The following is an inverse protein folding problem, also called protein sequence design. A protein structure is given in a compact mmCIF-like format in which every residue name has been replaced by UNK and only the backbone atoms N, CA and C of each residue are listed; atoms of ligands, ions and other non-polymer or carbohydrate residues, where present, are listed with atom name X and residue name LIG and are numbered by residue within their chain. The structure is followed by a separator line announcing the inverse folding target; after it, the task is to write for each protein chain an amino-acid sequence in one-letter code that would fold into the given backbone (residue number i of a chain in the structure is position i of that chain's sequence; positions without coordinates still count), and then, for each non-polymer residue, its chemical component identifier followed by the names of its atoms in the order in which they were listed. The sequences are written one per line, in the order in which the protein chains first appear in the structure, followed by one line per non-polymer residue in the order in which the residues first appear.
data_IF_774488088545
#
_entry.id   IF_774488088545
#
_cell.length_a   1.000
_cell.length_b   1.000
_cell.length_c   1.000
_cell.angle_alpha   90.00
_cell.angle_beta   90.00
_cell.angle_gamma   90.00
#
_symmetry.space_group_name_H-M   'P 1'
#
loop_
_entity.id
_entity.type
_entity.pdbx_description
1 polymer ?
#
# COMPACT_ATOMS: atom_id res chain seq x y z
N UNK A 1 -0.47 19.07 6.56
CA UNK A 1 -0.56 17.98 5.49
C UNK A 1 -1.39 16.87 6.11
N UNK A 2 -2.35 16.31 4.75
CA UNK A 2 -3.21 15.16 5.56
C UNK A 2 -2.38 13.70 5.53
N UNK A 3 -3.05 13.28 6.51
CA UNK A 3 -2.48 11.90 6.68
C UNK A 3 -3.53 10.71 7.10
N UNK A 4 -2.95 9.45 7.05
CA UNK A 4 -3.98 8.40 7.73
C UNK A 4 -3.31 7.49 8.80
N UNK A 5 -4.80 7.72 9.56
CA UNK A 5 -3.48 6.92 10.82
C UNK A 5 -4.68 5.70 11.07
N UNK A 6 -3.92 4.41 10.87
CA UNK A 6 -4.56 3.11 11.00
C UNK A 6 -4.41 2.33 12.29
N UNK A 7 -5.37 1.98 13.14
CA UNK A 7 -5.33 1.21 14.60
C UNK A 7 -6.31 0.30 14.40
N UNK A 8 -6.31 -0.82 14.78
CA UNK A 8 -7.12 -2.49 15.09
C UNK A 8 -7.85 -1.43 16.04
N UNK A 9 -9.67 -2.14 15.86
CA UNK A 9 -10.62 -1.94 16.71
C UNK A 9 -11.16 -3.29 17.05
N UNK A 10 -12.10 -3.32 18.13
CA UNK A 10 -12.86 -4.69 18.29
C UNK A 10 -14.22 -4.52 18.75
N UNK A 11 -14.88 -4.49 17.30
CA UNK A 11 -16.66 -3.97 17.67
C UNK A 11 -17.08 -5.45 18.17
N UNK A 12 -18.35 -4.66 18.87
CA UNK A 12 -18.79 -5.50 19.73
C UNK A 12 -20.00 -6.47 18.84
N UNK A 13 -20.45 -7.59 19.09
CA UNK A 13 -21.41 -8.26 17.93
C UNK A 13 -22.62 -7.39 17.15
N UNK A 14 -23.06 -6.50 17.79
CA UNK A 14 -23.87 -5.60 17.20
C UNK A 14 -23.21 -4.68 16.22
N UNK A 15 -22.28 -4.02 16.72
CA UNK A 15 -21.66 -3.00 16.05
C UNK A 15 -20.77 -3.67 14.04
N UNK A 16 -20.59 -4.98 14.54
CA UNK A 16 -19.94 -5.95 13.88
C UNK A 16 -20.66 -6.47 12.73
N UNK A 17 -22.31 -7.00 12.97
CA UNK A 17 -23.23 -6.96 11.97
C UNK A 17 -23.40 -5.49 11.35
N UNK A 18 -24.00 -4.88 12.21
CA UNK A 18 -24.03 -3.08 11.63
C UNK A 18 -23.20 -2.91 10.51
N UNK A 19 -21.79 -2.65 10.69
CA UNK A 19 -20.84 -3.16 9.68
C UNK A 19 -20.38 -3.34 8.60
N UNK A 20 -21.04 -4.80 9.05
CA UNK A 20 -21.23 -6.05 7.86
C UNK A 20 -22.25 -5.59 7.07
N UNK A 21 -23.89 -5.37 7.69
CA UNK A 21 -24.44 -5.04 6.20
C UNK A 21 -24.10 -3.80 5.58
N UNK A 22 -23.52 -2.68 6.41
CA UNK A 22 -23.53 -0.84 5.97
C UNK A 22 -22.44 -1.36 4.49
N UNK A 23 -21.08 -2.58 4.67
CA UNK A 23 -20.43 -3.12 3.70
C UNK A 23 -21.36 -3.56 2.66
N UNK A 24 -22.21 -4.52 2.90
CA UNK A 24 -23.32 -5.02 1.70
C UNK A 24 -24.15 -3.76 1.11
N UNK A 25 -24.13 -2.85 1.48
CA UNK A 25 -25.16 -2.25 1.06
C UNK A 25 -23.73 -0.96 0.09
N UNK A 26 -22.58 -0.58 0.65
CA UNK A 26 -21.87 -0.05 -0.03
C UNK A 26 -21.48 -0.59 -1.56
N UNK A 27 -21.34 -1.80 -1.27
CA UNK A 27 -21.02 -2.35 -2.70
C UNK A 27 -22.08 -2.92 -3.68
N UNK A 28 -23.42 -2.80 -3.13
CA UNK A 28 -24.42 -2.79 -3.85
C UNK A 28 -24.95 -1.59 -4.49
N UNK A 29 -24.48 -0.68 -4.15
CA UNK A 29 -24.93 0.69 -4.49
C UNK A 29 -23.72 1.19 -5.46
N UNK A 30 -22.29 0.70 -5.25
CA UNK A 30 -21.49 1.13 -6.17
C UNK A 30 -21.53 0.20 -7.66
N UNK A 31 -22.25 -1.22 -7.37
CA UNK A 31 -22.52 -1.69 -8.59
C UNK A 31 -23.38 -1.03 -9.11
N UNK A 32 -24.65 -1.32 -8.49
CA UNK A 32 -25.88 -0.57 -9.47
C UNK A 32 -25.42 0.82 -9.83
N UNK A 33 -24.85 2.04 -9.25
CA UNK A 33 -24.29 3.12 -10.00
C UNK A 33 -23.26 2.38 -11.16
N UNK A 34 -22.19 1.60 -11.02
CA UNK A 34 -21.86 1.05 -12.23
C UNK A 34 -22.28 0.41 -13.46
N UNK A 35 -23.63 -0.01 -12.92
CA UNK A 35 -24.44 -0.65 -13.84
C UNK A 35 -25.10 0.50 -14.87
N UNK A 36 -25.75 1.15 -14.40
CA UNK A 36 -26.49 2.09 -15.07
C UNK A 36 -25.68 3.12 -15.52
N UNK A 37 -24.19 3.28 -15.18
CA UNK A 37 -23.63 4.37 -16.09
C UNK A 37 -22.80 3.93 -17.12
N UNK A 38 -22.73 2.64 -17.09
CA UNK A 38 -22.29 1.56 -18.22
C UNK A 38 -23.53 1.12 -19.38
N UNK A 39 -24.67 1.30 -18.69
CA UNK A 39 -26.05 0.91 -19.53
C UNK A 39 -26.55 2.42 -20.34
N UNK A 40 -25.94 3.06 -19.58
CA UNK A 40 -26.35 4.52 -20.14
C UNK A 40 -25.41 5.14 -21.31
N UNK A 41 -24.28 4.40 -21.21
CA UNK A 41 -23.31 4.91 -21.95
C UNK A 41 -23.40 3.51 -23.49
N UNK A 42 -23.93 2.79 -23.03
CA UNK A 42 -23.69 1.45 -24.28
C UNK A 42 -25.23 2.05 -24.92
N UNK A 43 -25.93 1.96 -24.39
CA UNK A 43 -27.60 1.87 -24.95
C UNK A 43 -27.72 3.66 -25.93
N UNK A 44 -27.35 4.78 -25.38
CA UNK A 44 -27.58 5.81 -25.60
C UNK A 44 -26.32 6.85 -25.23
N UNK A 45 -25.06 6.06 -25.57
CA UNK A 45 -23.31 7.34 -25.22
C UNK A 45 -24.06 8.32 -24.33
N UNK A 46 -24.93 8.18 -23.37
CA UNK A 46 -25.04 9.19 -22.65
C UNK A 46 -24.20 9.41 -21.26
N UNK A 47 -23.28 9.86 -20.89
CA UNK A 47 -22.54 10.35 -19.75
C UNK A 47 -23.49 10.74 -18.59
N UNK A 48 -23.41 9.48 -17.46
CA UNK A 48 -23.94 9.54 -16.39
C UNK A 48 -23.07 10.56 -15.51
N UNK A 49 -23.51 11.76 -14.86
CA UNK A 49 -22.78 12.39 -13.77
C UNK A 49 -22.73 11.81 -12.04
N UNK A 50 -21.97 12.41 -11.54
CA UNK A 50 -21.49 11.72 -10.06
C UNK A 50 -23.11 12.56 -9.49
N UNK A 51 -24.00 13.50 -10.02
CA UNK A 51 -24.83 14.17 -9.21
C UNK A 51 -26.32 13.14 -10.04
N UNK A 52 -26.44 13.18 -10.59
CA UNK A 52 -27.10 12.06 -11.24
C UNK A 52 -27.46 10.87 -10.69
N UNK A 53 -25.78 9.78 -10.34
CA UNK A 53 -25.51 8.81 -9.28
C UNK A 53 -26.45 9.36 -7.98
N UNK A 54 -26.02 10.18 -7.54
CA UNK A 54 -26.52 11.09 -5.70
C UNK A 54 -27.99 10.86 -5.84
N UNK A 55 -28.82 11.78 -6.85
CA UNK A 55 -30.16 11.73 -6.99
C UNK A 55 -30.75 9.93 -7.06
N UNK A 56 -30.18 8.95 -7.87
CA UNK A 56 -30.61 8.10 -8.00
C UNK A 56 -30.49 7.30 -6.63
N UNK A 57 -29.83 7.56 -5.82
CA UNK A 57 -28.95 6.82 -4.53
C UNK A 57 -30.54 7.36 -3.50
N UNK A 58 -31.27 8.36 -3.55
CA UNK A 58 -32.40 8.56 -3.08
C UNK A 58 -33.54 7.92 -3.32
N UNK A 59 -33.71 7.97 -4.97
CA UNK A 59 -34.80 7.05 -5.19
C UNK A 59 -34.57 5.44 -4.95
N UNK A 60 -33.30 4.95 -5.01
CA UNK A 60 -33.74 3.24 -4.51
C UNK A 60 -33.36 3.17 -3.34
N UNK A 61 -33.48 4.42 -2.30
CA UNK A 61 -33.86 4.32 -0.50
C UNK A 61 -35.36 4.49 -0.65
N UNK A 62 -36.33 4.65 -2.02
CA UNK A 62 -37.63 5.12 -1.60
C UNK A 62 -38.45 3.67 -2.41
N UNK A 63 -37.13 2.87 -2.92
CA UNK A 63 -38.10 1.94 -3.58
C UNK A 63 -38.03 0.56 -2.57
N UNK A 64 -39.37 0.09 -3.03
CA UNK A 64 -39.69 -1.46 -1.87
C UNK A 64 -38.91 -2.01 -2.02
N UNK A 65 -38.21 -2.68 -2.95
CA UNK A 65 -36.92 -3.81 -3.20
C UNK A 65 -35.80 -3.15 -2.40
N UNK A 66 -35.37 -2.59 -2.83
CA UNK A 66 -33.89 -1.98 -2.02
C UNK A 66 -34.04 -0.76 -0.81
N UNK A 67 -35.40 -0.62 0.07
CA UNK A 67 -35.90 0.29 1.12
C UNK A 67 -34.56 -0.38 2.28
N UNK A 68 -34.11 -1.74 2.23
CA UNK A 68 -33.16 -1.95 3.03
C UNK A 68 -31.62 -0.68 2.89
N UNK A 69 -31.62 -0.26 2.24
CA UNK A 69 -30.85 0.84 1.91
C UNK A 69 -30.61 2.29 2.73
N UNK A 70 -31.55 2.33 3.32
CA UNK A 70 -31.78 3.24 4.59
C UNK A 70 -31.32 2.79 6.10
N UNK A 71 -31.44 1.54 5.92
CA UNK A 71 -30.11 0.66 7.51
C UNK A 71 -29.07 1.34 7.92
N UNK A 72 -28.18 1.62 6.52
CA UNK A 72 -26.77 2.47 7.00
C UNK A 72 -27.23 4.10 6.79
N UNK A 73 -25.82 4.69 7.53
CA UNK A 73 -25.63 6.00 7.73
C UNK A 73 -25.57 6.36 5.98
N UNK A 74 -26.34 7.38 5.19
CA UNK A 74 -25.89 7.83 4.61
C UNK A 74 -24.58 8.37 3.61
N UNK A 75 -23.85 8.79 4.80
CA UNK A 75 -22.39 8.76 4.56
C UNK A 75 -21.61 7.81 3.47
N UNK A 76 -21.60 6.51 4.15
CA UNK A 76 -20.63 5.67 3.32
C UNK A 76 -21.24 5.22 1.95
N UNK A 77 -22.75 5.49 1.62
CA UNK A 77 -23.24 5.19 0.37
C UNK A 77 -22.80 6.59 -0.15
N UNK A 78 -22.82 7.30 -0.05
CA UNK A 78 -22.52 8.29 -0.93
C UNK A 78 -20.91 8.40 -0.96
N UNK A 79 -20.48 8.31 -0.17
CA UNK A 79 -18.48 8.07 -0.37
C UNK A 79 -17.98 7.51 -0.94
N UNK A 80 -19.23 5.73 -1.03
CA UNK A 80 -18.88 4.95 -2.67
C UNK A 80 -18.94 5.50 -3.82
N UNK A 81 -20.44 6.26 -3.73
CA UNK A 81 -20.47 6.84 -5.55
C UNK A 81 -19.31 7.89 -5.49
N UNK A 82 -18.82 8.63 -4.58
CA UNK A 82 -17.55 9.39 -4.62
C UNK A 82 -16.02 8.69 -5.60
N UNK A 83 -16.02 7.70 -4.45
CA UNK A 83 -15.26 6.50 -5.36
C UNK A 83 -15.03 6.08 -6.58
N UNK A 84 -16.38 5.66 -6.74
CA UNK A 84 -16.57 5.36 -8.31
C UNK A 84 -16.75 6.50 -9.43
N UNK A 85 -16.93 7.84 -9.10
CA UNK A 85 -16.55 8.71 -9.78
C UNK A 85 -15.02 8.93 -10.05
N UNK A 86 -14.15 8.95 -9.10
CA UNK A 86 -13.04 8.90 -8.81
C UNK A 86 -12.19 7.81 -9.67
N UNK A 87 -12.65 6.66 -9.89
CA UNK A 87 -12.38 5.52 -10.45
C UNK A 87 -12.50 5.67 -11.96
N UNK A 88 -13.37 6.52 -12.34
CA UNK A 88 -13.87 6.77 -13.56
C UNK A 88 -12.73 7.94 -14.48
N UNK A 89 -12.72 8.88 -13.33
CA UNK A 89 -11.29 10.22 -13.61
C UNK A 89 -9.82 9.60 -13.55
N UNK A 90 -10.20 8.49 -12.79
CA UNK A 90 -8.45 7.87 -12.68
C UNK A 90 -8.50 6.77 -14.84
N UNK A 91 -10.25 6.34 -15.20
CA UNK A 91 -10.14 5.70 -16.22
C UNK A 91 -9.60 6.80 -17.70
N UNK A 92 -10.61 8.04 -17.26
CA UNK A 92 -10.12 8.54 -18.00
C UNK A 92 -8.78 9.44 -18.68
N UNK A 93 -8.67 9.48 -17.27
CA UNK A 93 -6.82 10.54 -17.57
C UNK A 93 -5.93 8.56 -18.01
N UNK A 94 -5.91 8.07 -18.02
CA UNK A 94 -5.65 6.43 -18.33
C UNK A 94 -4.91 6.20 -17.46
N UNK A 95 -4.89 6.82 -15.96
CA UNK A 95 -4.03 6.09 -15.04
C UNK A 95 -4.33 5.12 -14.30
N UNK A 96 -5.65 4.16 -15.02
CA UNK A 96 -6.34 2.91 -14.56
C UNK A 96 -7.50 2.71 -15.76
N UNK A 97 -7.43 1.14 -15.52
CA UNK A 97 -8.64 0.14 -16.14
C UNK A 97 -10.13 0.73 -15.78
N UNK A 98 -10.88 0.64 -17.07
CA UNK A 98 -12.20 0.66 -16.84
C UNK A 98 -12.98 0.20 -15.41
N UNK A 99 -13.91 1.05 -14.35
CA UNK A 99 -14.05 0.35 -13.19
C UNK A 99 -14.37 -0.74 -13.00
N UNK A 100 -14.40 -2.02 -12.18
CA UNK A 100 -15.32 -3.04 -12.53
C UNK A 100 -15.98 -3.86 -11.06
N UNK A 101 -17.31 -4.50 -11.01
CA UNK A 101 -17.89 -4.39 -10.60
C UNK A 101 -17.65 -5.39 -8.95
N UNK A 102 -17.63 -4.91 -7.89
CA UNK A 102 -17.41 -5.38 -6.72
C UNK A 102 -18.02 -6.41 -6.36
N UNK A 103 -16.83 -7.69 -6.04
CA UNK A 103 -17.57 -8.68 -5.23
C UNK A 103 -17.35 -9.06 -3.80
N UNK A 104 -18.17 -9.57 -2.94
CA UNK A 104 -17.91 -10.04 -1.68
C UNK A 104 -16.50 -10.46 -1.36
N UNK A 105 -16.41 -11.42 -2.74
CA UNK A 105 -14.81 -12.32 -2.29
C UNK A 105 -13.68 -11.48 -2.53
N UNK A 106 -13.83 -10.48 -3.80
CA UNK A 106 -12.59 -10.41 -3.98
C UNK A 106 -12.23 -8.77 -3.31
N UNK A 107 -13.59 -8.29 -3.58
CA UNK A 107 -13.62 -6.48 -2.63
C UNK A 107 -13.16 -6.73 -1.29
N UNK A 108 -12.55 -5.73 -0.70
CA UNK A 108 -12.08 -5.15 0.26
C UNK A 108 -13.11 -4.54 1.25
N UNK A 109 -13.96 -5.49 2.55
CA UNK A 109 -14.86 -5.08 2.90
C UNK A 109 -14.60 -3.38 4.00
N UNK A 110 -15.35 -2.29 3.32
CA UNK A 110 -14.69 -0.83 3.88
C UNK A 110 -15.73 -0.47 3.53
N UNK A 111 -15.97 0.65 4.12
CA UNK A 111 -16.56 1.84 4.49
C UNK A 111 -16.24 3.09 5.29
N UNK A 112 -16.85 3.99 4.59
CA UNK A 112 -15.97 5.61 4.80
C UNK A 112 -16.79 6.22 5.36
N UNK A 113 -16.91 7.14 6.52
CA UNK A 113 -17.51 8.06 7.26
C UNK A 113 -16.62 9.27 6.78
N UNK A 114 -17.49 10.45 6.60
CA UNK A 114 -17.15 12.10 6.81
C UNK A 114 -17.55 12.61 7.69
N UNK A 115 -16.80 13.60 7.73
CA UNK A 115 -17.23 14.37 9.38
C UNK A 115 -18.44 14.32 10.16
N UNK A 116 -19.42 14.60 9.35
CA UNK A 116 -20.92 14.70 9.46
C UNK A 116 -21.36 12.98 9.57
N UNK A 117 -21.02 11.96 9.78
CA UNK A 117 -21.32 10.84 9.83
C UNK A 117 -20.21 10.03 11.06
N UNK A 118 -19.83 10.41 11.91
CA UNK A 118 -19.25 10.56 13.51
C UNK A 118 -19.05 11.30 14.17
N UNK A 119 -19.04 11.17 15.65
CA UNK A 119 -18.50 11.87 16.38
C UNK A 119 -17.34 11.89 16.89
N UNK A 120 -16.26 13.09 17.20
CA UNK A 120 -15.04 12.48 18.25
C UNK A 120 -15.28 13.42 18.99
N UNK A 121 -15.12 13.04 20.40
CA UNK A 121 -15.28 13.33 21.77
C UNK A 121 -14.03 12.26 22.83
N UNK A 122 -13.59 13.04 23.12
CA UNK A 122 -13.07 13.06 24.10
C UNK A 122 -11.92 11.40 23.71
N UNK A 123 -10.72 11.77 22.73
CA UNK A 123 -10.20 10.50 21.70
C UNK A 123 -10.91 9.48 21.28
N UNK A 124 -12.49 9.31 21.40
CA UNK A 124 -13.03 8.39 20.87
C UNK A 124 -14.03 8.60 19.43
N UNK A 125 -14.37 7.52 18.88
CA UNK A 125 -15.12 7.52 17.78
C UNK A 125 -16.55 7.04 17.38
N UNK A 126 -17.68 7.87 17.60
CA UNK A 126 -19.14 7.06 17.40
C UNK A 126 -19.53 7.11 16.14
N UNK A 127 -19.71 6.18 15.35
CA UNK A 127 -20.07 5.74 13.94
C UNK A 127 -21.40 6.50 14.23
N UNK A 128 -22.19 7.56 12.88
CA UNK A 128 -23.67 7.33 12.90
C UNK A 128 -24.22 6.29 12.67
N UNK A 129 -25.28 6.46 13.82
CA UNK A 129 -26.33 4.84 13.89
C UNK A 129 -25.75 3.93 14.75
N UNK A 130 -24.51 3.87 15.64
CA UNK A 130 -24.09 3.07 16.24
C UNK A 130 -24.34 4.46 18.10
N UNK A 131 -25.15 3.19 18.56
CA UNK A 131 -25.18 3.83 19.98
C UNK A 131 -23.32 4.02 20.87
N UNK A 132 -22.69 3.15 20.26
CA UNK A 132 -21.42 3.01 21.53
C UNK A 132 -19.89 3.43 20.29
N UNK A 133 -18.83 4.16 21.43
CA UNK A 133 -17.52 4.49 20.34
C UNK A 133 -17.33 3.11 19.99
N UNK A 134 -16.52 3.29 18.83
CA UNK A 134 -15.14 1.76 18.38
C UNK A 134 -14.51 1.68 19.96
N UNK A 135 -13.69 0.55 19.92
CA UNK A 135 -13.38 0.49 20.90
C UNK A 135 -11.95 -0.01 19.77
N UNK A 136 -10.94 1.56 20.52
CA UNK A 136 -9.84 1.39 19.28
C UNK A 136 -8.34 1.24 20.24
N UNK A 137 -8.03 0.35 19.72
CA UNK A 137 -6.32 0.02 20.10
C UNK A 137 -5.68 1.20 19.71
N UNK A 138 -5.45 1.99 20.55
CA UNK A 138 -4.75 2.84 20.28
C UNK A 138 -2.71 2.61 20.36
N UNK A 139 -2.64 2.26 19.00
CA UNK A 139 -1.28 2.04 19.60
C UNK A 139 -0.10 3.20 19.11
N UNK A 140 -0.42 4.67 18.78
CA UNK A 140 -0.12 5.47 18.90
C UNK A 140 -0.78 6.77 19.32
N UNK A 141 -0.72 7.81 19.60
CA UNK A 141 -1.76 9.33 19.59
C UNK A 141 -1.81 9.74 18.39
N UNK A 142 -2.74 10.09 17.85
CA UNK A 142 -3.22 11.13 16.76
C UNK A 142 -2.27 12.74 17.07
N UNK A 143 -1.65 13.45 16.30
CA UNK A 143 -1.20 14.75 16.60
C UNK A 143 -2.10 15.21 17.86
N UNK A 144 -0.78 16.17 18.17
CA UNK A 144 -1.76 17.07 19.56
C UNK A 144 -2.50 18.33 18.56
N UNK A 145 -4.10 18.46 18.85
CA UNK A 145 -5.02 18.81 18.36
C UNK A 145 -5.44 18.54 16.53
N UNK A 146 -4.87 17.52 16.58
CA UNK A 146 -5.73 16.45 15.23
C UNK A 146 -7.63 16.41 15.30
N UNK A 147 -7.88 16.90 14.24
CA UNK A 147 -9.26 16.40 14.25
C UNK A 147 -9.46 15.50 13.38
N UNK A 148 -10.24 14.48 12.81
CA UNK A 148 -10.67 14.08 11.86
C UNK A 148 -11.90 14.10 11.25
N UNK A 149 -11.00 14.21 10.20
CA UNK A 149 -11.74 14.63 8.90
C UNK A 149 -12.63 13.71 7.91
N UNK A 150 -12.11 12.02 8.13
CA UNK A 150 -12.59 11.03 7.84
C UNK A 150 -12.67 10.02 8.42
N UNK A 151 -13.48 8.75 8.50
CA UNK A 151 -13.24 7.72 9.07
C UNK A 151 -13.42 6.72 8.02
N UNK A 152 -12.20 5.34 7.76
CA UNK A 152 -12.68 4.50 6.97
C UNK A 152 -12.37 3.28 7.90
N UNK A 153 -13.29 2.19 7.81
CA UNK A 153 -13.72 1.60 8.42
C UNK A 153 -13.62 0.23 7.23
N UNK A 154 -12.64 -0.81 7.80
CA UNK A 154 -12.35 -1.74 7.06
C UNK A 154 -12.24 -3.21 7.99
N UNK A 155 -12.92 -4.57 7.23
CA UNK A 155 -12.27 -5.96 7.73
C UNK A 155 -11.95 -6.52 6.83
N UNK A 156 -10.57 -7.71 7.11
CA UNK A 156 -9.71 -8.01 6.75
C UNK A 156 -10.32 -9.50 5.96
N UNK A 157 -9.49 -10.34 5.55
CA UNK A 157 -9.57 -11.79 5.12
C UNK A 157 -9.51 -12.33 6.08
N UNK A 158 -9.00 -11.95 7.46
CA UNK A 158 -8.53 -12.71 8.66
C UNK A 158 -9.30 -12.62 9.93
N UNK A 159 -10.16 -11.50 9.16
CA UNK A 159 -11.37 -10.93 10.12
C UNK A 159 -10.95 -10.20 11.02
N UNK A 160 -10.08 -9.45 10.91
CA UNK A 160 -9.55 -7.80 11.60
C UNK A 160 -10.20 -6.99 11.43
N UNK A 161 -10.36 -6.61 12.26
CA UNK A 161 -10.83 -4.80 11.72
C UNK A 161 -10.39 -3.84 12.25
N UNK A 162 -10.36 -3.15 11.23
CA UNK A 162 -9.24 -1.74 11.38
C UNK A 162 -10.29 -0.37 10.78
N UNK A 163 -9.79 0.52 11.71
CA UNK A 163 -10.33 1.92 11.46
C UNK A 163 -8.70 3.26 10.85
N UNK A 164 -9.39 3.53 10.25
CA UNK A 164 -8.37 4.71 9.72
C UNK A 164 -9.07 5.47 9.16
N UNK A 165 -8.20 6.75 10.34
CA UNK A 165 -8.57 8.20 10.58
C UNK A 165 -7.76 9.22 9.76
N UNK A 166 -8.19 9.78 8.84
CA UNK A 166 -8.03 10.72 8.01
C UNK A 166 -7.58 12.23 9.26
N UNK A 167 -6.92 12.81 9.37
CA UNK A 167 -6.21 13.90 9.95
C UNK A 167 -4.95 14.90 9.15
N UNK A 168 -5.54 16.15 9.97
CA UNK A 168 -4.51 16.85 9.26
C UNK A 168 -3.64 16.96 10.19
N UNK A 169 -1.93 16.77 9.54
CA UNK A 169 -1.12 16.65 10.81
C UNK A 169 -0.07 17.68 10.33
N UNK A 170 0.53 18.05 11.12
CA UNK A 170 2.19 19.06 11.20
C UNK A 170 3.30 18.47 11.26
N UNK A 171 3.64 18.02 10.40
CA UNK A 171 4.73 16.90 10.09
C UNK A 171 6.05 18.39 9.80
N UNK A 172 6.52 18.02 11.34
CA UNK A 172 8.39 19.01 10.68
C UNK A 172 9.19 18.38 10.16
N UNK A 173 9.67 19.38 9.03
CA UNK A 173 10.91 18.42 8.37
C UNK A 173 11.89 18.14 9.56
N UNK A 174 12.66 17.11 9.15
CA UNK A 174 13.54 16.74 9.96
C UNK A 174 15.24 17.45 10.07
N UNK A 175 15.58 17.95 11.46
CA UNK A 175 16.77 18.49 10.98
C UNK A 175 17.87 18.27 9.65
N UNK A 176 18.06 19.51 8.92
CA UNK A 176 18.79 19.06 7.75
C UNK A 176 20.29 18.31 7.81
N UNK A 177 21.08 17.68 7.18
CA UNK A 177 22.07 16.46 7.20
C UNK A 177 22.47 16.98 6.19
N UNK A 178 24.23 16.18 5.79
CA UNK A 178 24.45 16.37 4.95
C UNK A 178 24.71 15.20 4.15
N UNK A 179 24.66 14.10 4.96
CA UNK A 179 24.28 12.90 4.89
C UNK A 179 23.78 12.06 3.74
N UNK A 180 24.37 11.61 2.62
CA UNK A 180 23.90 10.84 1.39
C UNK A 180 23.73 9.28 1.28
N UNK A 181 22.87 8.43 0.58
CA UNK A 181 23.09 6.98 0.74
C UNK A 181 22.49 6.48 -0.45
N UNK A 182 23.27 5.59 -1.54
CA UNK A 182 23.01 4.85 -2.57
C UNK A 182 22.71 3.42 -1.72
N UNK A 183 21.53 3.02 -2.74
CA UNK A 183 20.77 1.33 -1.75
C UNK A 183 21.22 0.48 -3.08
N UNK A 184 21.71 -0.25 -3.57
CA UNK A 184 21.33 -1.79 -3.95
C UNK A 184 20.47 -2.70 -3.32
N UNK A 185 19.81 -2.86 -4.08
CA UNK A 185 18.14 -3.79 -3.08
C UNK A 185 18.45 -5.32 -4.08
N UNK A 186 18.97 -6.65 -3.14
CA UNK A 186 19.25 -7.83 -2.81
C UNK A 186 18.30 -8.28 -2.63
N UNK A 187 18.63 -9.72 -2.74
CA UNK A 187 17.70 -10.95 -2.61
C UNK A 187 18.33 -11.25 -1.38
N UNK A 188 18.99 -11.76 -1.15
CA UNK A 188 20.55 -11.99 -0.12
C UNK A 188 20.70 -11.05 1.35
N UNK A 189 20.72 -9.92 0.88
CA UNK A 189 20.49 -8.27 1.33
C UNK A 189 19.46 -7.82 1.01
N UNK A 190 18.45 -7.52 2.06
CA UNK A 190 17.40 -6.99 1.65
C UNK A 190 17.56 -5.42 0.70
N UNK A 191 18.46 -4.35 1.27
CA UNK A 191 19.61 -3.74 0.87
C UNK A 191 20.99 -3.62 1.15
N UNK A 192 21.86 -3.01 0.52
CA UNK A 192 23.04 -3.06 0.69
C UNK A 192 23.19 -1.25 0.35
N UNK A 193 23.54 -0.84 1.53
CA UNK A 193 24.22 0.61 1.63
C UNK A 193 25.06 1.25 1.42
N UNK A 194 25.47 2.28 0.45
CA UNK A 194 27.07 2.63 0.40
C UNK A 194 28.41 3.02 1.16
N UNK A 195 27.44 2.62 2.68
CA UNK A 195 28.42 3.24 3.61
C UNK A 195 29.15 1.94 3.90
N UNK A 196 28.26 0.40 3.08
CA UNK A 196 29.17 -0.68 3.34
C UNK A 196 27.71 -1.42 4.32
N UNK A 197 26.78 -0.57 5.16
CA UNK A 197 26.13 -1.81 5.47
C UNK A 197 24.99 -2.39 4.80
N UNK A 198 25.10 -3.92 5.21
CA UNK A 198 24.57 -4.64 4.15
C UNK A 198 23.16 -5.32 5.46
N UNK A 199 21.98 -4.36 5.15
CA UNK A 199 20.29 -5.18 5.89
C UNK A 199 20.20 -6.40 5.78
N UNK A 200 20.19 -7.59 6.48
CA UNK A 200 19.23 -8.93 5.88
C UNK A 200 18.21 -9.17 5.73
N UNK A 201 18.08 -9.93 4.51
CA UNK A 201 16.58 -10.43 3.80
C UNK A 201 15.45 -11.04 5.16
N UNK A 202 14.75 -10.86 6.35
CA UNK A 202 13.95 -11.63 7.39
C UNK A 202 13.44 -12.77 6.41
N UNK A 203 13.11 -12.27 5.20
CA UNK A 203 12.48 -13.66 4.53
C UNK A 203 11.08 -14.22 4.72
N UNK A 204 10.52 -13.46 5.53
CA UNK A 204 9.25 -13.70 6.46
C UNK A 204 8.17 -14.65 5.61
N UNK A 205 7.83 -14.63 4.45
CA UNK A 205 7.13 -15.75 4.03
C UNK A 205 7.62 -17.23 4.07
N UNK A 206 9.24 -17.41 3.65
CA UNK A 206 9.39 -18.77 3.68
C UNK A 206 10.18 -19.37 5.19
N UNK A 207 9.75 -18.16 6.46
CA UNK A 207 9.78 -18.41 7.86
C UNK A 207 8.59 -19.09 8.41
N UNK A 208 7.49 -18.90 7.50
CA UNK A 208 5.97 -19.28 7.65
C UNK A 208 5.22 -20.05 6.83
N UNK A 209 6.33 -20.37 5.52
CA UNK A 209 5.74 -21.30 4.43
C UNK A 209 5.34 -23.03 4.70
N UNK A 210 5.91 -23.54 5.72
CA UNK A 210 5.57 -24.75 6.68
C UNK A 210 4.02 -24.79 7.26
N UNK A 211 3.92 -23.67 8.06
CA UNK A 211 2.26 -23.39 8.17
C UNK A 211 1.88 -22.37 7.47
N UNK A 212 2.21 -22.33 6.48
CA UNK A 212 1.20 -21.46 5.18
C UNK A 212 0.54 -22.83 4.58
N UNK A 213 1.46 -23.85 4.01
CA UNK A 213 1.18 -24.50 3.03
C UNK A 213 -0.03 -25.76 3.83
N UNK A 214 0.14 -25.85 5.65
CA UNK A 214 -0.63 -26.91 5.68
C UNK A 214 -1.90 -26.48 6.13
N UNK A 215 -2.08 -25.19 6.30
CA UNK A 215 -3.36 -24.62 6.18
C UNK A 215 -3.83 -24.39 4.87
N UNK A 216 -3.62 -24.26 3.89
CA UNK A 216 -3.76 -24.54 2.22
C UNK A 216 -4.34 -25.92 1.95
N UNK A 217 -3.61 -26.73 1.90
CA UNK A 217 -3.80 -28.73 2.37
C UNK A 217 -4.88 -28.59 2.93
N UNK A 218 -4.98 -27.87 4.26
CA UNK A 218 -6.45 -28.02 5.20
C UNK A 218 -7.71 -27.34 4.81
N UNK A 219 -7.44 -26.03 3.89
CA UNK A 219 -8.69 -25.75 2.73
C UNK A 219 -9.06 -26.56 1.66
N UNK A 220 -7.84 -26.72 1.16
CA UNK A 220 -8.38 -27.91 -0.19
C UNK A 220 -8.99 -28.98 0.18
N UNK A 221 -8.62 -29.62 1.34
CA UNK A 221 -9.51 -30.48 1.46
C UNK A 221 -10.96 -30.72 1.60
N UNK A 222 -11.42 -29.44 2.42
CA UNK A 222 -13.01 -29.20 2.95
C UNK A 222 -13.82 -28.78 1.34
N UNK A 223 -15.20 -28.92 1.21
CA UNK A 223 -16.28 -28.58 0.53
C UNK A 223 -16.41 -27.51 0.74
N UNK A 224 -16.61 -27.07 -0.40
CA UNK A 224 -16.87 -25.75 -1.18
C UNK A 224 -18.40 -25.03 -0.99
N UNK A 225 -18.62 -24.32 0.12
CA UNK A 225 -19.74 -23.74 0.47
C UNK A 225 -20.14 -23.81 1.94
N UNK A 226 -18.64 -24.86 2.56
CA UNK A 226 -19.43 -25.43 4.13
C UNK A 226 -18.91 -24.25 4.84
N UNK A 227 -19.19 -24.22 5.99
CA UNK A 227 -18.62 -23.96 7.32
C UNK A 227 -17.28 -23.52 7.12
N UNK A 228 -17.01 -25.31 7.50
CA UNK A 228 -15.71 -25.44 7.82
C UNK A 228 -14.88 -25.06 6.65
N UNK A 229 -14.66 -24.69 5.52
CA UNK A 229 -14.16 -24.58 4.71
C UNK A 229 -14.08 -22.79 4.70
N UNK A 230 -14.90 -22.22 5.05
CA UNK A 230 -14.59 -20.89 5.45
C UNK A 230 -13.97 -20.75 6.88
N UNK A 231 -14.27 -21.46 7.68
CA UNK A 231 -13.10 -21.35 8.98
C UNK A 231 -11.77 -22.16 8.71
N UNK A 232 -11.19 -22.58 7.43
CA UNK A 232 -9.92 -22.94 7.13
C UNK A 232 -9.43 -21.67 6.54
N UNK A 233 -10.19 -21.41 5.77
CA UNK A 233 -10.07 -19.64 4.31
C UNK A 233 -9.27 -18.83 6.04
N UNK A 234 -9.87 -18.76 7.16
CA UNK A 234 -9.78 -17.63 7.50
C UNK A 234 -8.35 -17.85 7.87
N UNK A 235 -8.21 -19.09 8.79
CA UNK A 235 -6.88 -20.14 9.12
C UNK A 235 -5.58 -19.26 7.95
N UNK A 236 -6.14 -19.71 6.70
CA UNK A 236 -5.03 -19.20 5.34
C UNK A 236 -4.52 -17.93 5.76
N UNK A 237 -5.60 -16.96 5.69
CA UNK A 237 -5.72 -15.32 5.53
C UNK A 237 -5.01 -15.05 6.74
N UNK A 238 -5.20 -15.67 8.03
CA UNK A 238 -4.57 -15.49 9.15
C UNK A 238 -3.00 -15.22 8.85
N UNK A 239 -2.49 -16.63 8.51
CA UNK A 239 -1.07 -16.57 8.63
C UNK A 239 -0.39 -15.70 7.69
N UNK A 240 -1.06 -15.37 5.82
CA UNK A 240 -0.98 -14.25 4.94
C UNK A 240 -0.89 -12.97 6.00
N UNK A 241 -1.38 -12.90 6.73
CA UNK A 241 -2.03 -11.39 7.26
C UNK A 241 -0.29 -11.10 8.33
N UNK A 242 -0.23 -12.62 9.37
CA UNK A 242 1.27 -12.07 10.16
C UNK A 242 2.31 -12.15 9.32
N UNK A 243 2.50 -12.59 8.06
CA UNK A 243 3.75 -12.61 6.88
C UNK A 243 3.70 -11.03 7.06
N UNK A 244 2.69 -10.69 6.09
CA UNK A 244 2.43 -8.90 5.89
C UNK A 244 2.25 -7.99 6.70
N UNK A 245 2.12 -8.40 8.02
CA UNK A 245 2.38 -7.41 9.30
C UNK A 245 3.85 -7.40 9.44
N UNK A 246 4.31 -8.25 9.83
CA UNK A 246 6.11 -8.31 10.11
C UNK A 246 6.67 -7.47 8.92
N UNK A 247 6.20 -7.68 7.30
CA UNK A 247 7.00 -7.30 6.52
C UNK A 247 7.06 -5.49 6.67
N UNK A 248 6.10 -5.74 6.94
CA UNK A 248 5.44 -3.62 6.83
C UNK A 248 6.42 -3.55 7.87
N UNK A 249 6.19 -3.89 8.99
CA UNK A 249 6.92 -2.95 10.28
C UNK A 249 8.54 -2.99 10.11
N UNK A 250 9.36 -4.09 9.82
CA UNK A 250 10.64 -4.29 9.08
C UNK A 250 10.70 -3.26 8.18
N UNK A 251 9.90 -3.30 7.18
CA UNK A 251 10.33 -1.82 6.04
C UNK A 251 10.13 -0.41 6.49
N UNK A 252 8.89 -0.49 7.90
CA UNK A 252 8.78 0.51 8.36
C UNK A 252 10.19 1.47 8.74
N UNK A 253 10.37 0.39 9.96
CA UNK A 253 11.47 0.42 10.78
C UNK A 253 13.08 1.09 9.86
N UNK A 254 12.91 0.45 8.96
CA UNK A 254 14.24 0.20 7.69
C UNK A 254 13.91 1.96 7.28
N UNK A 255 12.98 2.10 6.63
CA UNK A 255 12.72 3.30 5.51
C UNK A 255 13.02 4.62 6.47
N UNK A 256 12.13 4.28 7.75
CA UNK A 256 12.24 5.67 8.87
C UNK A 256 13.75 5.92 9.12
N UNK A 257 14.49 5.16 9.41
CA UNK A 257 15.94 4.67 10.18
C UNK A 257 17.03 5.60 8.92
N UNK A 258 16.49 4.98 7.56
CA UNK A 258 17.31 5.71 6.24
C UNK A 258 16.90 7.27 6.25
N UNK A 259 15.80 7.26 5.59
CA UNK A 259 15.28 9.02 5.77
C UNK A 259 15.63 9.59 7.14
N UNK A 260 15.58 9.34 7.75
CA UNK A 260 16.18 10.04 9.34
C UNK A 260 17.52 10.57 9.83
N UNK A 261 18.40 9.34 8.67
CA UNK A 261 19.90 9.64 8.92
C UNK A 261 20.45 10.38 7.19
N UNK A 262 19.69 10.29 6.43
CA UNK A 262 20.14 10.90 5.23
C UNK A 262 18.88 11.80 4.48
N UNK A 263 19.91 12.93 4.00
CA UNK A 263 19.28 13.99 3.02
C UNK A 263 18.76 13.73 1.67
N UNK A 264 19.35 12.76 1.29
CA UNK A 264 19.37 12.09 -0.17
C UNK A 264 19.44 11.02 -0.43
N UNK A 265 18.38 10.22 -0.73
CA UNK A 265 18.24 8.22 -0.80
C UNK A 265 18.66 8.07 -2.42
N UNK A 266 18.90 7.94 -2.65
CA UNK A 266 19.34 7.61 -4.31
C UNK A 266 18.94 5.73 -4.30
N UNK A 267 18.30 5.69 -4.92
CA UNK A 267 17.83 3.95 -5.69
C UNK A 267 18.00 3.56 -7.14
N UNK A 268 17.81 2.20 -7.56
CA UNK A 268 17.56 2.06 -8.48
C UNK A 268 16.06 1.85 -8.92
N UNK A 269 15.41 2.17 -10.09
CA UNK A 269 14.67 1.93 -10.81
C UNK A 269 14.08 0.45 -11.32
N UNK A 270 13.82 0.01 -9.99
CA UNK A 270 13.16 -1.73 -10.85
C UNK A 270 12.11 -1.94 -10.91
N UNK A 271 11.78 -2.28 -12.03
CA UNK A 271 10.62 -2.99 -12.81
C UNK A 271 10.42 -4.21 -11.66
N UNK A 272 9.81 -3.85 -10.82
CA UNK A 272 9.08 -5.46 -10.24
C UNK A 272 7.93 -6.12 -10.30
N UNK A 273 7.22 -5.76 -11.23
CA UNK A 273 6.28 -5.87 -12.20
C UNK A 273 7.09 -7.52 -12.94
N UNK A 274 7.77 -6.71 -13.55
CA UNK A 274 8.32 -7.63 -14.78
C UNK A 274 9.13 -8.71 -14.38
N UNK A 275 10.32 -8.60 -12.68
CA UNK A 275 10.63 -9.50 -12.48
C UNK A 275 10.15 -10.81 -11.60
N UNK A 276 8.90 -10.16 -11.40
CA UNK A 276 7.99 -11.17 -10.71
C UNK A 276 7.51 -12.07 -12.05
N UNK A 277 7.80 -12.03 -12.86
CA UNK A 277 7.17 -13.06 -14.33
C UNK A 277 8.44 -14.04 -13.98
N UNK A 278 9.37 -14.34 -13.68
CA UNK A 278 10.39 -15.22 -13.76
C UNK A 278 10.05 -15.79 -12.34
N UNK A 279 9.53 -17.34 -12.54
CA UNK A 279 8.76 -17.83 -11.81
C UNK A 279 9.54 -18.74 -10.74
N UNK A 280 11.11 -18.83 -10.89
CA UNK A 280 12.21 -19.11 -10.31
C UNK A 280 12.04 -18.15 -9.09
N UNK A 281 12.31 -17.04 -9.52
CA UNK A 281 12.58 -15.93 -8.27
C UNK A 281 11.96 -14.76 -7.78
N UNK A 282 10.12 -15.71 -8.42
CA UNK A 282 8.85 -14.59 -8.19
C UNK A 282 8.72 -14.67 -6.71
N UNK A 283 8.41 -15.86 -6.30
CA UNK A 283 8.27 -15.75 -4.55
C UNK A 283 8.94 -15.20 -3.59
N UNK A 284 10.83 -14.79 -3.94
CA UNK A 284 11.59 -14.47 -3.33
C UNK A 284 11.62 -12.86 -3.24
N UNK A 285 11.38 -12.06 -4.40
CA UNK A 285 11.07 -10.74 -4.78
C UNK A 285 10.10 -10.01 -3.84
N UNK A 286 9.07 -11.68 -4.39
CA UNK A 286 7.71 -10.63 -3.94
C UNK A 286 7.49 -10.49 -1.55
N UNK A 287 8.40 -11.55 -1.43
CA UNK A 287 9.18 -11.56 0.16
C UNK A 287 9.56 -10.45 0.36
N UNK A 288 10.60 -9.88 -0.44
CA UNK A 288 11.20 -8.57 -0.38
C UNK A 288 10.61 -7.43 -0.69
N UNK A 289 9.52 -7.68 -1.63
CA UNK A 289 8.41 -6.37 -1.78
C UNK A 289 9.56 -4.94 -1.80
N UNK A 290 10.53 -5.11 -2.86
CA UNK A 290 10.98 -3.56 -2.82
C UNK A 290 9.80 -2.75 -3.56
N UNK A 291 9.06 -2.46 -4.06
CA UNK A 291 8.02 -1.83 -4.33
C UNK A 291 7.08 -1.11 -3.73
N UNK A 292 6.99 -1.71 -2.22
CA UNK A 292 6.86 -1.10 -0.99
C UNK A 292 7.35 -0.32 -0.30
N UNK A 293 9.21 -0.99 -0.36
CA UNK A 293 10.32 -0.47 0.52
C UNK A 293 10.23 1.26 -0.24
N UNK A 294 10.35 1.05 -1.86
CA UNK A 294 10.41 1.98 -2.56
C UNK A 294 9.50 3.32 -1.95
N UNK A 295 8.19 2.88 -2.49
CA UNK A 295 7.23 3.28 -1.71
C UNK A 295 7.25 4.08 -0.60
N UNK A 296 7.43 3.08 0.64
CA UNK A 296 7.75 3.73 1.69
C UNK A 296 8.84 5.21 2.16
N UNK A 297 10.20 4.90 0.93
CA UNK A 297 11.13 5.63 1.36
C UNK A 297 10.35 7.19 0.77
N UNK A 298 10.05 6.94 -0.76
CA UNK A 298 9.40 7.91 -1.16
C UNK A 298 8.38 9.11 -0.56
N UNK A 299 7.80 8.63 -0.19
CA UNK A 299 6.55 9.20 0.79
C UNK A 299 6.90 9.48 2.43
N UNK A 300 8.02 9.48 2.80
CA UNK A 300 8.65 9.54 3.99
C UNK A 300 9.82 10.87 3.74
N UNK A 301 9.97 10.66 2.69
CA UNK A 301 11.09 11.54 1.88
C UNK A 301 9.75 12.94 1.96
N UNK A 302 9.14 13.09 1.19
CA UNK A 302 7.93 14.16 1.36
C UNK A 302 7.81 14.47 2.58
N UNK A 303 7.65 13.45 3.58
CA UNK A 303 7.37 14.08 4.47
C UNK A 303 8.10 14.57 5.51
N UNK A 304 9.91 14.79 5.28
CA UNK A 304 10.57 15.03 6.70
C UNK A 304 11.64 15.72 5.77
N UNK A 305 11.11 16.59 4.71
CA UNK A 305 11.60 17.21 3.81
C UNK A 305 13.14 16.45 3.56
N UNK A 306 12.90 15.11 2.58
CA UNK A 306 13.81 14.45 2.34
C UNK A 306 14.19 14.17 0.70
N UNK A 307 15.09 13.96 -0.04
CA UNK A 307 15.10 13.82 -1.16
C UNK A 307 15.55 12.08 -1.81
N UNK A 308 14.80 11.68 -2.58
CA UNK A 308 14.67 10.31 -3.44
C UNK A 308 14.62 10.44 -4.18
N UNK A 309 15.76 10.32 -5.19
CA UNK A 309 16.17 10.04 -6.61
C UNK A 309 16.16 8.48 -7.01
N UNK A 310 15.48 8.36 -8.45
CA UNK A 310 15.66 6.89 -9.09
C UNK A 310 17.07 7.18 -10.05
N UNK A 311 17.95 6.28 -9.97
CA UNK A 311 18.55 6.35 -11.15
C UNK A 311 17.88 5.63 -12.27
N UNK A 312 18.57 5.62 -13.65
CA UNK A 312 18.06 4.62 -15.01
C UNK A 312 17.92 3.33 -14.48
N UNK A 313 17.27 2.52 -14.70
CA UNK A 313 17.07 1.08 -14.92
C UNK A 313 17.89 0.42 -15.19
N UNK A 314 18.60 0.59 -16.34
CA UNK A 314 19.80 0.45 -17.22
C UNK A 314 21.29 0.55 -16.75
N UNK A 315 21.33 1.73 -16.32
CA UNK A 315 22.48 2.17 -15.69
C UNK A 315 23.19 0.79 -15.09
N UNK A 316 24.71 0.60 -15.63
CA UNK A 316 25.06 -0.86 -15.10
C UNK A 316 25.96 -0.68 -13.54
N UNK A 317 24.63 -0.32 -12.45
CA UNK A 317 25.48 -0.45 -11.69
C UNK A 317 26.35 -1.36 -10.99
N UNK A 318 25.96 -2.52 -11.44
CA UNK A 318 26.66 -3.76 -10.68
C UNK A 318 27.61 -4.26 -11.25
N UNK A 319 28.31 -3.75 -12.51
CA UNK A 319 29.23 -3.94 -13.42
C UNK A 319 30.28 -2.75 -13.79
N UNK A 320 30.14 -1.45 -13.56
CA UNK A 320 30.95 -0.29 -13.08
C UNK A 320 31.84 -0.51 -11.75
N UNK A 321 32.90 -0.04 -12.07
CA UNK A 321 33.82 0.00 -10.77
C UNK A 321 33.48 1.19 -10.19
N UNK A 322 33.43 1.06 -8.63
CA UNK A 322 33.21 2.44 -7.87
C UNK A 322 34.45 3.54 -7.65
N UNK A 323 35.49 2.54 -8.10
CA UNK A 323 37.01 3.85 -7.85
C UNK A 323 37.02 4.37 -8.94
N UNK A 324 37.04 3.55 -10.37
CA UNK A 324 37.65 4.70 -11.71
C UNK A 324 36.24 4.59 -12.54
N UNK A 325 35.39 3.98 -12.53
CA UNK A 325 33.99 4.12 -13.32
C UNK A 325 34.36 3.32 -14.42
N UNK A 326 34.99 2.14 -14.77
CA UNK A 326 35.27 1.43 -16.05
C UNK A 326 34.47 -0.12 -15.53
N UNK A 327 33.96 0.07 -16.73
CA UNK A 327 32.96 -0.93 -17.16
C UNK A 327 32.89 -2.71 -17.35
N UNK A 328 32.87 -3.21 -16.63
CA UNK A 328 33.43 -5.00 -16.72
C UNK A 328 32.47 -5.67 -17.56
N UNK A 329 32.99 -5.98 -18.78
CA UNK A 329 31.88 -6.56 -19.76
C UNK A 329 31.04 -7.91 -19.20
N UNK A 330 31.64 -8.60 -18.31
CA UNK A 330 31.26 -9.80 -17.79
C UNK A 330 31.12 -10.04 -16.51
N UNK A 331 30.18 -10.00 -15.51
CA UNK A 331 30.37 -10.10 -14.42
C UNK A 331 29.34 -11.24 -13.74
N UNK A 332 29.49 -12.60 -13.35
CA UNK A 332 28.72 -13.76 -13.27
C UNK A 332 27.77 -13.48 -11.95
N UNK A 333 26.52 -13.37 -11.42
CA UNK A 333 25.62 -13.48 -10.86
C UNK A 333 26.07 -14.29 -9.51
N UNK A 334 27.02 -15.17 -9.18
CA UNK A 334 27.93 -15.88 -8.05
C UNK A 334 29.11 -15.52 -7.72
N UNK A 335 29.50 -14.47 -8.56
CA UNK A 335 30.95 -13.71 -7.79
C UNK A 335 30.14 -12.55 -7.25
N UNK A 336 30.71 -12.66 -6.01
CA UNK A 336 30.34 -11.76 -4.86
C UNK A 336 31.58 -10.74 -4.75
N UNK A 337 32.67 -11.08 -4.71
CA UNK A 337 33.88 -10.29 -4.59
C UNK A 337 34.70 -10.24 -6.39
N UNK A 338 35.32 -9.17 -6.32
CA UNK A 338 36.14 -9.02 -7.80
C UNK A 338 37.06 -7.68 -7.87
N UNK A 339 37.94 -8.40 -8.68
CA UNK A 339 39.12 -7.11 -8.88
C UNK A 339 38.84 -6.21 -10.37
N UNK A 340 39.08 -5.19 -9.73
CA UNK A 340 38.84 -4.25 -11.16
C UNK A 340 40.54 -4.43 -11.83
N UNK A 341 40.22 -3.69 -12.98
CA UNK A 341 41.57 -3.53 -13.69
C UNK A 341 42.24 -2.42 -13.33
N UNK A 342 41.94 -1.31 -12.39
CA UNK A 342 42.64 -0.47 -11.53
C UNK A 342 43.27 -0.94 -10.48
N UNK A 343 42.88 -2.07 -10.11
CA UNK A 343 43.61 -2.79 -8.67
C UNK A 343 42.84 -2.60 -7.66
N UNK A 344 41.35 -2.15 -7.77
CA UNK A 344 40.64 -1.99 -6.66
C UNK A 344 39.31 -3.54 -6.35
N UNK A 345 39.65 -3.95 -5.51
CA UNK A 345 38.93 -5.18 -5.34
C UNK A 345 37.68 -4.53 -4.00
N UNK A 346 36.84 -5.24 -4.87
CA UNK A 346 35.15 -4.66 -4.29
C UNK A 346 34.31 -5.91 -3.96
N UNK A 347 33.48 -5.90 -2.73
CA UNK A 347 32.40 -6.07 -2.82
C UNK A 347 31.09 -5.83 -3.88
N UNK A 348 30.83 -6.92 -4.35
CA UNK A 348 29.86 -6.28 -5.29
C UNK A 348 28.30 -5.74 -5.59
N UNK A 349 28.00 -6.02 -4.30
CA UNK A 349 26.67 -5.49 -3.36
C UNK A 349 26.89 -4.25 -3.27
N UNK A 350 28.16 -4.04 -2.19
CA UNK A 350 28.56 -2.41 -1.81
C UNK A 350 29.46 -1.50 -2.86
N UNK A 351 29.65 -2.12 -4.09
CA UNK A 351 30.53 -1.20 -4.99
C UNK A 351 28.77 -0.59 -5.86
N UNK A 352 28.33 -1.71 -6.02
CA UNK A 352 26.52 -0.96 -6.63
C UNK A 352 25.82 0.12 -5.85
N UNK A 353 26.31 -0.30 -4.72
CA UNK A 353 25.53 0.57 -3.83
C UNK A 353 26.27 1.79 -4.14
N UNK A 354 27.70 2.10 -4.02
CA UNK A 354 28.75 3.33 -4.14
C UNK A 354 28.12 3.72 -5.77
N UNK A 355 28.25 2.74 -6.66
CA UNK A 355 28.13 3.71 -8.28
C UNK A 355 26.71 4.44 -8.45
N UNK A 356 25.56 3.37 -7.18
CA UNK A 356 24.07 3.75 -7.21
C UNK A 356 24.43 5.31 -6.94
N UNK A 357 24.63 5.56 -6.09
CA UNK A 357 25.44 6.96 -5.08
C UNK A 357 25.69 8.05 -6.11
N UNK A 358 26.91 7.50 -6.60
CA UNK A 358 27.83 8.72 -7.75
C UNK A 358 26.76 8.84 -8.71
N UNK A 359 25.92 7.88 -9.70
CA UNK A 359 24.91 8.19 -10.42
C UNK A 359 24.20 9.05 -10.40
N UNK A 360 23.71 8.88 -9.42
CA UNK A 360 22.21 9.99 -8.64
C UNK A 360 23.04 11.10 -8.11
N UNK A 361 23.99 11.12 -7.78
CA UNK A 361 24.75 13.35 -7.21
C UNK A 361 24.67 13.40 -8.63
N UNK A 362 25.51 12.84 -9.43
CA UNK A 362 25.83 13.47 -11.11
C UNK A 362 23.97 14.03 -11.57
N UNK A 363 23.50 13.49 -11.43
CA UNK A 363 21.88 13.60 -11.86
C UNK A 363 21.68 14.66 -11.04
N UNK A 364 21.16 15.11 -10.23
CA UNK A 364 21.24 16.01 -9.30
C UNK A 364 22.33 17.55 -9.50
N UNK A 365 23.44 16.86 -9.87
CA UNK A 365 24.22 18.35 -10.16
C UNK A 365 23.90 18.95 -11.64
N UNK A 366 23.88 17.61 -12.28
CA UNK A 366 23.09 18.57 -14.34
C UNK A 366 22.06 18.91 -14.23
N UNK A 367 21.36 19.46 -13.23
CA UNK A 367 19.91 20.22 -12.85
C UNK A 367 18.51 19.03 -14.31
N UNK A 368 19.15 17.64 -14.96
CA UNK A 368 18.27 17.60 -15.17
C UNK A 368 17.05 16.82 -14.83
N UNK A 369 15.74 17.27 -14.98
CA UNK A 369 14.85 17.34 -14.00
C UNK A 369 14.43 15.85 -13.66
N UNK A 370 14.50 15.62 -12.17
CA UNK A 370 13.42 14.84 -11.78
C UNK A 370 12.68 14.64 -12.35
N UNK A 371 11.81 13.46 -13.29
CA UNK A 371 10.73 13.19 -13.87
C UNK A 371 9.73 12.94 -12.48
N UNK A 372 8.66 13.64 -12.19
CA UNK A 372 7.92 13.45 -11.20
C UNK A 372 7.18 12.03 -10.96
N UNK A 373 7.35 11.50 -10.10
CA UNK A 373 6.34 10.39 -10.46
C UNK A 373 5.42 10.02 -10.77
N UNK A 374 5.07 9.25 -11.66
CA UNK A 374 4.37 8.89 -12.20
C UNK A 374 2.74 8.89 -11.80
N UNK A 375 1.77 9.57 -11.41
CA UNK A 375 1.12 9.42 -11.09
C UNK A 375 -0.09 8.32 -10.66
#
# INVERSE_FOLDING_TARGET
MRRAFKYRFYPTPAQAEQLNRTFGCVRYVYNRALAERSRAWTQGQRRVTHAETDKMLTTWKRDPETAWLVEPSKGPLQATLRDLQAAYVNFWQKRAKYPRFKSKRKSRASATFYRNCFTWRGGQITLAKQSQPLDIHWSRLLPEGAEPSQVTVSRDAANRWFVSILAEDTVRDAAPTTSTVGIDAGITSLVTLSTGEKVVNPRHEQRDRKKLRRAQQALSRKQKGSANRAKARTKVAKVHARITDRRRDHLHKLTTRIIRENQTVIIEDLSVRNMVRNHSLARVISDAAWSELRRQLEYKAAWYGREVIAIDRWYPSSKTCSACGAIVEKLPLNVREWTCRCGATHDRDVNAAKVILAAGLAVSACGDGVRPPRS
#
